data_IF_446048264886
#
_entry.id   IF_446048264886
#
_cell.length_a   1.000
_cell.length_b   1.000
_cell.length_c   1.000
_cell.angle_alpha   90.00
_cell.angle_beta   90.00
_cell.angle_gamma   90.00
#
_symmetry.space_group_name_H-M   'P 1'
#
loop_
_entity.id
_entity.type
_entity.pdbx_description
1 polymer ?
#
# COMPACT_ATOMS: atom_id res chain seq x y z
N UNK A 1 2.50 13.27 -124.10
CA UNK A 1 3.60 12.28 -124.07
C UNK A 1 3.55 11.92 -122.81
N UNK A 2 4.63 10.56 -122.49
CA UNK A 2 4.09 9.46 -122.98
C UNK A 2 4.07 8.37 -122.01
N UNK A 3 3.78 7.05 -122.45
CA UNK A 3 3.83 5.90 -121.93
C UNK A 3 2.80 5.84 -121.07
N UNK A 4 2.41 3.96 -120.64
CA UNK A 4 2.50 2.72 -121.57
C UNK A 4 2.31 1.57 -120.41
N UNK A 5 1.37 0.74 -120.99
CA UNK A 5 1.17 -0.91 -120.79
C UNK A 5 0.74 -1.34 -119.32
N UNK A 6 0.42 -2.34 -119.52
CA UNK A 6 0.01 -3.38 -118.97
C UNK A 6 -0.66 -3.70 -117.83
N UNK A 7 -1.95 -4.33 -117.39
CA UNK A 7 -2.50 -5.79 -116.74
C UNK A 7 -1.39 -6.26 -116.68
N UNK A 8 -1.95 -7.39 -114.90
CA UNK A 8 -2.19 -8.33 -114.67
C UNK A 8 -1.59 -8.78 -113.27
N UNK A 9 -3.12 -9.93 -112.38
CA UNK A 9 -2.92 -10.72 -111.82
C UNK A 9 -2.72 -10.42 -110.24
N UNK A 10 -4.26 -10.72 -109.73
CA UNK A 10 -4.52 -11.50 -109.05
C UNK A 10 -3.76 -12.04 -108.05
N UNK A 11 -4.62 -11.83 -106.82
CA UNK A 11 -4.45 -12.74 -105.69
C UNK A 11 -4.74 -11.93 -104.44
N UNK A 12 -6.23 -12.12 -104.07
CA UNK A 12 -6.33 -12.98 -102.34
C UNK A 12 -6.12 -11.92 -101.26
N UNK A 13 -6.99 -11.19 -100.97
CA UNK A 13 -7.61 -10.68 -99.65
C UNK A 13 -8.96 -11.26 -99.24
N UNK A 14 -9.23 -12.23 -98.00
CA UNK A 14 -10.37 -12.76 -97.90
C UNK A 14 -11.09 -12.05 -96.37
N UNK A 15 -12.39 -11.70 -96.37
CA UNK A 15 -13.03 -11.42 -95.52
C UNK A 15 -12.86 -12.69 -94.32
N UNK A 16 -12.54 -12.16 -93.32
CA UNK A 16 -13.71 -12.89 -91.78
C UNK A 16 -13.36 -11.77 -90.88
N UNK A 17 -14.83 -11.66 -90.49
CA UNK A 17 -15.27 -10.29 -89.34
C UNK A 17 -14.09 -10.90 -87.79
N UNK A 18 -13.74 -10.47 -86.93
CA UNK A 18 -13.14 -10.86 -85.94
C UNK A 18 -14.69 -10.18 -84.84
N UNK A 19 -15.35 -10.89 -84.74
CA UNK A 19 -16.19 -11.01 -83.07
C UNK A 19 -15.05 -10.35 -81.46
N UNK A 20 -15.77 -9.32 -81.56
CA UNK A 20 -14.74 -8.64 -80.10
C UNK A 20 -15.37 -9.50 -79.06
N UNK A 21 -14.99 -10.27 -78.23
CA UNK A 21 -15.10 -11.00 -76.78
C UNK A 21 -14.68 -10.06 -75.87
N UNK A 22 -15.20 -9.10 -75.56
CA UNK A 22 -15.18 -8.65 -73.96
C UNK A 22 -15.07 -9.45 -72.92
N UNK A 23 -13.39 -9.66 -72.66
CA UNK A 23 -13.19 -10.38 -71.59
C UNK A 23 -12.85 -9.69 -70.70
N UNK A 24 -13.57 -9.36 -69.30
CA UNK A 24 -13.59 -9.19 -68.16
C UNK A 24 -12.70 -10.15 -66.98
N UNK A 25 -11.47 -9.26 -67.22
CA UNK A 25 -10.63 -9.76 -65.92
C UNK A 25 -10.82 -9.23 -64.51
N UNK A 26 -11.55 -9.95 -64.35
CA UNK A 26 -12.26 -8.96 -62.64
C UNK A 26 -10.98 -10.02 -62.36
N UNK A 27 -10.03 -9.62 -61.67
CA UNK A 27 -9.19 -9.53 -60.80
C UNK A 27 -9.82 -9.97 -59.87
N UNK A 28 -9.89 -11.08 -59.06
CA UNK A 28 -10.33 -11.89 -57.90
C UNK A 28 -8.93 -11.12 -56.99
N UNK A 29 -9.25 -9.94 -56.49
CA UNK A 29 -9.31 -9.37 -55.00
C UNK A 29 -9.37 -10.73 -54.53
N UNK A 30 -8.77 -11.87 -53.77
CA UNK A 30 -8.53 -12.73 -52.40
C UNK A 30 -8.43 -11.99 -51.55
N UNK A 31 -9.97 -11.62 -50.77
CA UNK A 31 -9.86 -10.72 -49.67
C UNK A 31 -8.98 -11.39 -48.83
N UNK A 32 -8.14 -10.91 -48.55
CA UNK A 32 -7.43 -10.87 -47.03
C UNK A 32 -8.31 -11.16 -45.96
N UNK A 33 -8.63 -12.08 -45.70
CA UNK A 33 -9.46 -12.30 -44.31
C UNK A 33 -8.10 -12.07 -43.28
N UNK A 34 -8.90 -10.92 -43.02
CA UNK A 34 -7.51 -10.00 -42.10
C UNK A 34 -7.38 -11.13 -40.79
N UNK A 35 -6.48 -10.89 -40.09
CA UNK A 35 -6.44 -12.15 -39.18
C UNK A 35 -7.38 -11.64 -38.51
N UNK A 36 -7.91 -12.88 -37.08
CA UNK A 36 -9.08 -12.73 -36.59
C UNK A 36 -8.22 -11.46 -35.33
N UNK A 37 -8.88 -10.66 -35.09
CA UNK A 37 -8.55 -9.85 -34.32
C UNK A 37 -8.01 -10.75 -32.55
N UNK A 38 -6.91 -10.26 -31.90
CA UNK A 38 -6.35 -10.73 -30.74
C UNK A 38 -7.57 -11.46 -29.90
N UNK A 39 -7.37 -11.91 -28.93
CA UNK A 39 -8.42 -11.80 -27.86
C UNK A 39 -8.26 -10.94 -27.06
N UNK A 40 -9.07 -10.24 -26.56
CA UNK A 40 -9.00 -9.28 -25.46
C UNK A 40 -8.22 -9.66 -24.53
N UNK A 41 -7.74 -8.86 -23.65
CA UNK A 41 -6.82 -9.38 -22.38
C UNK A 41 -7.84 -9.76 -21.60
N UNK A 42 -7.42 -10.93 -20.18
CA UNK A 42 -7.84 -11.25 -19.30
C UNK A 42 -9.01 -10.20 -18.47
N UNK A 43 -10.08 -10.24 -17.94
CA UNK A 43 -10.65 -9.32 -17.31
C UNK A 43 -9.83 -9.05 -15.91
N UNK A 44 -10.03 -8.31 -15.59
CA UNK A 44 -9.17 -7.61 -13.92
C UNK A 44 -9.70 -8.71 -13.12
N UNK A 45 -9.00 -9.62 -12.31
CA UNK A 45 -9.63 -10.33 -11.32
C UNK A 45 -8.98 -10.28 -9.87
N UNK A 46 -9.47 -10.31 -8.41
CA UNK A 46 -9.36 -10.30 -7.41
C UNK A 46 -9.89 -11.05 -6.74
N UNK A 47 -9.56 -11.86 -6.45
CA UNK A 47 -10.31 -13.12 -5.09
C UNK A 47 -10.90 -12.88 -4.24
N UNK A 48 -11.68 -13.32 -3.96
CA UNK A 48 -12.93 -12.77 -2.80
C UNK A 48 -12.45 -12.72 -1.14
N UNK A 49 -10.69 -13.43 -1.00
CA UNK A 49 -11.07 -13.25 0.61
C UNK A 49 -9.40 -12.33 0.70
N UNK A 50 -9.40 -11.47 -0.57
CA UNK A 50 -8.66 -10.44 -0.25
C UNK A 50 -9.57 -8.66 -0.07
N UNK A 51 -10.37 -9.40 -0.61
CA UNK A 51 -11.51 -8.00 -0.26
C UNK A 51 -12.42 -8.71 0.97
N UNK A 52 -12.22 -9.39 1.84
CA UNK A 52 -13.21 -9.63 2.90
C UNK A 52 -11.67 -9.16 3.77
N UNK A 53 -10.67 -9.61 3.48
CA UNK A 53 -9.58 -9.15 4.65
C UNK A 53 -9.35 -7.61 4.31
N UNK A 54 -9.50 -6.45 3.62
CA UNK A 54 -9.95 -5.39 3.44
C UNK A 54 -11.08 -4.98 4.31
N UNK A 55 -11.87 -5.46 3.84
CA UNK A 55 -13.09 -5.48 4.71
C UNK A 55 -13.06 -5.41 6.27
N UNK A 56 -12.44 -6.34 7.04
CA UNK A 56 -11.89 -6.69 8.18
C UNK A 56 -11.34 -5.07 8.83
N UNK A 57 -10.56 -4.67 8.11
CA UNK A 57 -9.49 -3.39 8.05
C UNK A 57 -10.41 -2.04 8.17
N UNK A 58 -11.57 -2.01 7.05
CA UNK A 58 -11.92 -0.25 6.94
C UNK A 58 -13.03 -0.76 7.66
N UNK A 59 -13.14 -2.35 8.38
CA UNK A 59 -14.81 -1.91 9.49
C UNK A 59 -13.98 -1.66 11.05
N UNK A 60 -12.77 -2.40 11.04
CA UNK A 60 -12.32 -1.84 12.92
C UNK A 60 -11.67 -0.44 12.31
N UNK A 61 -10.71 0.03 11.49
CA UNK A 61 -10.54 1.55 11.34
C UNK A 61 -11.74 2.35 11.67
N UNK A 62 -12.81 2.11 10.55
CA UNK A 62 -14.27 2.96 11.12
C UNK A 62 -15.30 2.71 12.88
N UNK A 63 -14.76 1.44 12.92
CA UNK A 63 -15.11 1.59 14.59
C UNK A 63 -14.00 2.27 15.52
N UNK A 64 -12.98 2.22 15.11
CA UNK A 64 -11.75 2.87 15.76
C UNK A 64 -11.81 4.49 15.78
N UNK A 65 -11.99 4.84 14.25
CA UNK A 65 -12.19 6.54 14.36
C UNK A 65 -13.64 7.30 15.08
N UNK A 66 -14.48 5.88 15.75
CA UNK A 66 -15.62 6.82 16.63
C UNK A 66 -15.21 6.41 18.14
N UNK A 67 -14.16 6.55 18.68
CA UNK A 67 -13.46 6.57 19.95
C UNK A 67 -13.73 7.90 19.87
N UNK A 68 -14.81 8.11 21.13
CA UNK A 68 -14.83 9.80 21.69
C UNK A 68 -13.61 10.32 22.08
N UNK A 69 -13.16 11.67 21.10
CA UNK A 69 -12.20 12.55 21.66
C UNK A 69 -11.82 13.18 22.60
N UNK A 70 -11.73 12.34 24.02
CA UNK A 70 -11.79 13.05 25.15
C UNK A 70 -13.10 13.45 25.69
N UNK A 71 -13.17 14.33 26.60
CA UNK A 71 -14.61 14.68 27.53
C UNK A 71 -15.74 13.56 27.87
N UNK A 72 -14.50 12.21 28.84
CA UNK A 72 -15.24 11.25 29.45
C UNK A 72 -16.04 11.94 30.56
N UNK A 73 -17.71 11.35 30.32
CA UNK A 73 -18.25 10.96 31.66
C UNK A 73 -18.02 10.50 32.38
N UNK A 74 -17.65 9.49 32.56
CA UNK A 74 -17.12 8.01 33.66
C UNK A 74 -15.86 7.54 32.84
N UNK A 75 -15.58 6.47 34.21
CA UNK A 75 -14.82 5.11 33.91
C UNK A 75 -15.24 4.37 32.73
N UNK A 76 -16.24 3.82 33.09
CA UNK A 76 -17.11 3.23 31.88
C UNK A 76 -16.86 3.77 30.61
N UNK A 77 -17.16 4.88 30.31
CA UNK A 77 -17.24 4.84 28.89
C UNK A 77 -15.70 4.70 28.29
N UNK A 78 -14.48 5.05 29.02
CA UNK A 78 -12.85 5.11 28.74
C UNK A 78 -12.93 3.25 28.07
N UNK A 79 -13.59 2.68 29.63
CA UNK A 79 -13.63 1.18 29.37
C UNK A 79 -14.05 0.59 28.07
N UNK A 80 -15.24 1.27 27.26
CA UNK A 80 -16.00 0.70 26.15
C UNK A 80 -14.87 1.55 25.46
N UNK A 81 -14.18 2.17 24.79
CA UNK A 81 -13.18 2.95 23.87
C UNK A 81 -12.38 2.01 24.14
N UNK A 82 -11.93 1.44 25.36
CA UNK A 82 -10.38 0.63 25.12
C UNK A 82 -10.70 -0.84 24.48
N UNK A 83 -12.44 -1.26 25.15
CA UNK A 83 -12.87 -2.35 24.33
C UNK A 83 -12.97 -2.31 23.00
N UNK A 84 -13.85 -1.40 22.06
CA UNK A 84 -13.36 -0.97 20.76
C UNK A 84 -12.21 -1.37 20.00
N UNK A 85 -11.01 -0.26 20.76
CA UNK A 85 -9.77 -0.44 20.36
C UNK A 85 -8.59 -1.43 20.66
N UNK A 86 -9.24 -2.51 21.19
CA UNK A 86 -8.60 -3.43 21.56
C UNK A 86 -8.84 -4.50 20.51
N UNK A 87 -9.86 -4.56 20.07
CA UNK A 87 -10.94 -5.62 19.55
C UNK A 87 -10.11 -5.91 17.98
N UNK A 88 -9.40 -5.96 18.22
CA UNK A 88 -8.00 -6.69 16.03
C UNK A 88 -7.41 -7.11 16.72
N UNK A 89 -7.09 -8.15 15.66
CA UNK A 89 -5.83 -9.28 15.99
C UNK A 89 -4.54 -8.54 15.09
N UNK A 90 -3.28 -8.69 15.22
CA UNK A 90 -2.23 -7.60 14.80
C UNK A 90 -2.12 -8.24 12.94
N UNK A 91 -2.10 -9.56 13.01
CA UNK A 91 -1.97 -10.32 11.66
C UNK A 91 -2.59 -10.02 10.64
N UNK A 92 -4.36 -10.23 11.10
CA UNK A 92 -4.92 -9.90 10.43
C UNK A 92 -5.26 -8.71 9.92
N UNK A 93 -5.08 -7.71 11.06
CA UNK A 93 -5.18 -6.34 10.67
C UNK A 93 -4.25 -5.73 9.31
N UNK A 94 -2.59 -5.84 10.08
CA UNK A 94 -1.46 -5.92 9.31
C UNK A 94 -2.55 -6.61 7.33
N UNK A 95 -2.46 -7.70 7.40
CA UNK A 95 -2.87 -8.05 6.11
C UNK A 95 -4.09 -7.09 5.38
N UNK A 96 -5.27 -6.80 6.29
CA UNK A 96 -6.02 -5.84 5.66
C UNK A 96 -5.70 -4.51 5.22
N UNK A 97 -4.81 -4.23 5.99
CA UNK A 97 -4.11 -3.07 5.53
C UNK A 97 -3.78 -3.18 3.94
N UNK A 98 -3.10 -4.38 4.20
CA UNK A 98 -2.38 -3.91 2.62
C UNK A 98 -3.13 -5.09 1.70
N UNK A 99 -3.91 -5.20 1.75
CA UNK A 99 -5.29 -5.92 0.85
C UNK A 99 -6.32 -4.77 0.45
N UNK A 100 -6.63 -3.89 1.69
CA UNK A 100 -7.33 -2.60 1.25
C UNK A 100 -6.75 -1.79 0.33
N UNK A 101 -5.18 -1.64 0.88
CA UNK A 101 -4.21 -1.00 -0.55
C UNK A 101 -4.20 -1.43 -1.76
N UNK A 102 -3.94 -2.79 -2.41
CA UNK A 102 -4.67 -3.16 -3.42
C UNK A 102 -5.29 -2.61 -3.85
N UNK A 103 -6.61 -2.83 -3.38
CA UNK A 103 -7.99 -2.59 -3.95
C UNK A 103 -8.21 -1.00 -3.95
N UNK A 104 -7.32 -0.22 -3.29
CA UNK A 104 -7.11 1.47 -3.56
C UNK A 104 -6.17 1.26 -4.92
N UNK A 105 -5.20 0.77 -5.09
CA UNK A 105 -4.40 1.42 -6.31
C UNK A 105 -5.02 0.50 -7.44
N UNK A 106 -6.36 -0.67 -7.89
CA UNK A 106 -6.88 -0.93 -8.75
C UNK A 106 -7.92 -0.01 -8.76
N UNK A 107 -7.81 1.65 -8.17
CA UNK A 107 -9.05 2.60 -8.12
C UNK A 107 -8.18 3.45 -9.26
N UNK A 108 -6.85 3.20 -9.45
CA UNK A 108 -6.10 3.87 -10.58
C UNK A 108 -5.91 3.74 -12.20
N UNK A 109 -6.69 4.42 -13.14
CA UNK A 109 -7.00 3.93 -14.29
C UNK A 109 -5.70 4.17 -14.97
N UNK A 110 -4.24 4.68 -14.60
CA UNK A 110 -3.61 4.99 -15.24
C UNK A 110 -2.16 3.94 -14.81
N UNK A 111 -2.44 3.30 -13.83
CA UNK A 111 -1.99 2.09 -13.39
C UNK A 111 -2.84 1.01 -13.98
N UNK A 112 -3.81 0.88 -13.38
CA UNK A 112 -4.57 -0.37 -14.31
C UNK A 112 -4.42 -0.24 -16.20
N UNK A 113 -4.86 0.49 -16.79
CA UNK A 113 -4.22 1.16 -17.82
C UNK A 113 -2.43 0.92 -18.19
N UNK A 114 -1.59 1.08 -17.60
CA UNK A 114 -0.32 0.79 -17.49
C UNK A 114 -0.13 -0.50 -17.34
N UNK A 115 -0.34 -1.56 -16.66
CA UNK A 115 -0.64 -2.71 -16.27
C UNK A 115 -0.94 -3.39 -17.50
N UNK A 116 -1.87 -3.55 -18.08
CA UNK A 116 -2.84 -4.23 -19.00
C UNK A 116 -2.07 -4.34 -20.34
N UNK A 117 -1.45 -3.26 -20.26
CA UNK A 117 -0.61 -3.38 -21.78
C UNK A 117 0.33 -4.54 -21.90
N UNK A 118 0.27 -5.34 -20.72
CA UNK A 118 1.54 -6.59 -20.85
C UNK A 118 0.06 -7.67 -20.54
N UNK A 119 -0.93 -7.39 -20.23
CA UNK A 119 -2.07 -8.74 -20.56
C UNK A 119 -2.49 -8.82 -21.86
N UNK A 120 -2.27 -8.56 -23.04
CA UNK A 120 -2.99 -8.73 -23.96
C UNK A 120 -1.53 -10.04 -24.58
N UNK A 121 -0.77 -10.32 -24.94
CA UNK A 121 0.27 -11.59 -24.89
C UNK A 121 0.11 -12.63 -23.81
N UNK A 122 -0.31 -13.41 -24.53
CA UNK A 122 -0.34 -14.92 -23.19
C UNK A 122 1.01 -15.00 -22.73
N UNK A 123 1.86 -14.90 -23.56
CA UNK A 123 3.26 -15.30 -23.21
C UNK A 123 4.01 -14.26 -22.35
N UNK A 124 3.77 -13.03 -22.95
CA UNK A 124 4.40 -12.08 -21.85
C UNK A 124 3.61 -11.79 -20.67
N UNK A 125 2.24 -11.95 -20.74
CA UNK A 125 1.65 -11.70 -19.26
C UNK A 125 1.93 -12.54 -18.54
N UNK A 126 2.24 -14.26 -19.23
CA UNK A 126 2.52 -15.34 -18.07
C UNK A 126 3.80 -14.83 -17.31
N UNK A 127 4.68 -14.11 -18.12
CA UNK A 127 6.33 -13.95 -18.19
C UNK A 127 6.24 -12.49 -16.81
N UNK A 128 5.45 -11.68 -17.11
CA UNK A 128 4.84 -10.81 -16.52
C UNK A 128 4.19 -11.01 -15.25
N UNK A 129 3.37 -12.37 -14.69
CA UNK A 129 3.18 -12.77 -13.62
C UNK A 129 4.26 -13.51 -12.83
N UNK A 130 4.76 -14.20 -13.37
CA UNK A 130 6.26 -14.75 -13.01
C UNK A 130 6.81 -14.24 -12.73
N UNK A 131 7.24 -12.83 -12.78
CA UNK A 131 8.42 -11.62 -12.37
C UNK A 131 8.10 -11.05 -11.34
N UNK A 132 6.59 -10.01 -11.01
CA UNK A 132 5.72 -9.90 -10.09
C UNK A 132 5.84 -10.77 -9.16
N UNK A 133 5.63 -12.30 -9.03
CA UNK A 133 5.99 -13.19 -7.99
C UNK A 133 6.87 -13.70 -7.40
N UNK A 134 7.99 -13.63 -8.17
CA UNK A 134 9.30 -13.73 -7.71
C UNK A 134 9.83 -12.71 -7.38
N UNK A 135 9.60 -11.39 -7.71
CA UNK A 135 9.76 -10.11 -7.05
C UNK A 135 8.81 -9.23 -7.04
N UNK A 136 7.91 -9.27 -6.05
CA UNK A 136 7.21 -8.01 -5.45
C UNK A 136 7.11 -6.39 -5.82
N UNK A 137 8.56 -6.52 -5.98
CA UNK A 137 8.91 -5.20 -5.92
C UNK A 137 9.12 -4.54 -7.93
N UNK A 138 9.43 -5.72 -8.14
CA UNK A 138 8.83 -4.99 -9.60
C UNK A 138 7.52 -4.06 -10.30
N UNK A 139 6.40 -4.60 -9.39
CA UNK A 139 4.68 -3.89 -9.67
C UNK A 139 5.26 -2.30 -9.33
N UNK A 140 6.18 -1.62 -8.50
CA UNK A 140 6.28 -0.64 -8.10
C UNK A 140 7.10 0.18 -9.24
N UNK A 141 7.82 -0.32 -10.61
CA UNK A 141 8.08 -0.08 -12.26
C UNK A 141 6.84 -0.05 -13.04
N UNK A 142 6.04 -0.41 -12.66
CA UNK A 142 5.24 -0.21 -13.65
C UNK A 142 4.40 0.65 -13.93
N UNK A 143 4.44 1.05 -15.30
CA UNK A 143 3.50 2.90 -15.35
C UNK A 143 2.53 2.81 -14.54
N UNK A 144 2.40 3.96 -13.99
CA UNK A 144 1.17 4.36 -13.28
C UNK A 144 1.11 3.94 -11.69
N UNK A 145 2.61 3.47 -11.83
CA UNK A 145 2.51 2.95 -10.13
C UNK A 145 2.80 3.71 -9.19
N UNK A 146 3.12 5.13 -9.54
CA UNK A 146 3.34 6.17 -8.76
C UNK A 146 1.65 6.97 -8.36
N UNK A 147 1.22 7.02 -9.48
CA UNK A 147 -0.41 7.57 -9.49
C UNK A 147 -0.96 6.09 -7.79
N UNK A 148 -1.13 5.01 -8.46
CA UNK A 148 -1.46 4.16 -7.81
C UNK A 148 -1.39 4.23 -5.97
N UNK A 149 -0.05 4.61 -5.68
CA UNK A 149 1.13 4.43 -4.69
C UNK A 149 0.33 5.92 -4.10
N UNK A 150 0.08 7.13 -4.71
CA UNK A 150 -0.69 8.25 -4.50
C UNK A 150 -2.16 8.37 -3.45
N UNK A 151 -2.64 6.73 -4.58
CA UNK A 151 -4.04 6.91 -4.23
C UNK A 151 -3.95 6.39 -2.63
N UNK A 152 -3.03 5.20 -2.27
CA UNK A 152 -3.31 4.20 -1.21
C UNK A 152 -2.55 5.44 -0.30
N UNK A 153 -1.25 6.30 -0.39
CA UNK A 153 -1.10 7.10 0.51
C UNK A 153 -1.82 8.55 1.09
N UNK A 154 -2.43 8.19 0.11
CA UNK A 154 -3.87 9.51 0.54
C UNK A 154 -4.74 9.10 1.31
N UNK A 155 -4.94 8.12 1.01
CA UNK A 155 -5.94 7.21 1.91
C UNK A 155 -5.84 6.53 3.23
N UNK A 156 -4.84 5.98 3.21
CA UNK A 156 -4.17 5.45 4.18
C UNK A 156 -3.72 6.82 5.29
N UNK A 157 -3.21 7.49 4.83
CA UNK A 157 -2.52 9.13 5.75
C UNK A 157 -4.00 10.03 6.25
N UNK A 158 -5.14 10.11 5.66
CA UNK A 158 -5.99 11.01 6.34
C UNK A 158 -6.96 9.69 6.90
N UNK A 159 -7.03 8.49 7.11
CA UNK A 159 -7.20 8.07 8.34
C UNK A 159 -6.36 7.85 9.30
N UNK A 160 -4.82 7.40 9.15
CA UNK A 160 -3.90 7.58 9.78
C UNK A 160 -4.24 9.05 10.74
N UNK A 161 -4.39 10.56 9.83
CA UNK A 161 -4.10 11.74 10.68
C UNK A 161 -6.01 11.48 11.54
N UNK A 162 -6.89 11.22 11.16
CA UNK A 162 -8.03 10.89 11.69
C UNK A 162 -7.86 10.54 13.35
N UNK A 163 -7.44 9.46 12.99
CA UNK A 163 -6.63 8.54 14.60
C UNK A 163 -5.68 9.54 15.32
N UNK A 164 -4.81 10.15 14.54
CA UNK A 164 -3.87 10.94 15.14
C UNK A 164 -5.00 11.86 16.33
N UNK A 165 -5.43 12.76 15.77
CA UNK A 165 -6.27 13.85 15.90
C UNK A 165 -7.00 13.21 17.52
N UNK A 166 -7.83 11.89 17.49
CA UNK A 166 -8.27 11.10 18.48
C UNK A 166 -7.46 11.37 19.84
N UNK A 167 -6.37 10.67 19.41
CA UNK A 167 -4.87 10.18 20.26
C UNK A 167 -4.47 11.49 20.98
N UNK A 168 -4.48 12.64 20.10
CA UNK A 168 -4.13 14.10 20.89
C UNK A 168 -4.71 14.37 22.03
N UNK A 169 -6.10 14.46 21.16
CA UNK A 169 -7.48 14.70 22.53
C UNK A 169 -7.85 13.84 22.86
N UNK A 170 -7.53 12.87 23.43
CA UNK A 170 -7.62 11.68 24.75
C UNK A 170 -6.31 11.67 25.34
N UNK A 171 -5.07 11.72 24.96
CA UNK A 171 -3.80 11.92 25.96
C UNK A 171 -3.88 13.62 26.46
N UNK A 172 -4.66 14.23 25.89
CA UNK A 172 -4.76 15.87 26.38
C UNK A 172 -6.10 15.64 27.00
N UNK A 173 -6.87 15.40 27.28
CA UNK A 173 -8.25 15.07 28.36
C UNK A 173 -7.33 14.28 29.49
N UNK A 174 -6.69 13.41 29.26
CA UNK A 174 -6.09 12.65 30.14
C UNK A 174 -5.09 13.08 31.19
N UNK A 175 -4.58 14.43 30.91
CA UNK A 175 -3.99 15.42 31.47
C UNK A 175 -4.75 16.04 32.25
N UNK A 176 -5.77 16.90 31.56
CA UNK A 176 -6.83 17.94 31.75
C UNK A 176 -7.53 17.52 33.33
N UNK A 177 -8.08 16.21 32.94
CA UNK A 177 -8.62 15.58 33.87
C UNK A 177 -8.50 15.93 35.53
N UNK A 178 -7.32 15.73 35.31
CA UNK A 178 -6.16 15.53 36.70
C UNK A 178 -6.26 17.06 37.25
N UNK A 179 -6.40 17.98 36.71
CA UNK A 179 -6.95 19.89 37.43
C UNK A 179 -7.25 19.59 38.22
N UNK A 180 -7.33 20.12 39.52
CA UNK A 180 -8.01 20.57 40.92
C UNK A 180 -9.56 20.94 40.41
N UNK A 181 -9.69 21.96 39.74
CA UNK A 181 -10.85 22.48 39.38
C UNK A 181 -11.45 21.94 38.41
N UNK A 182 -11.30 20.67 37.49
CA UNK A 182 -12.25 20.08 37.26
C UNK A 182 -13.33 18.66 37.58
N UNK A 183 -14.68 19.21 37.16
CA UNK A 183 -15.55 18.58 38.41
C UNK A 183 -15.50 17.09 37.79
N UNK A 184 -14.81 16.58 36.86
CA UNK A 184 -14.71 14.96 36.64
C UNK A 184 -13.41 14.11 37.43
N UNK A 185 -12.63 15.41 37.90
CA UNK A 185 -11.57 14.30 38.37
C UNK A 185 -11.95 13.43 39.82
N UNK A 186 -13.36 13.85 40.74
CA UNK A 186 -13.58 12.91 41.40
C UNK A 186 -13.61 11.56 41.14
N UNK A 187 -13.87 11.29 39.86
CA UNK A 187 -14.05 9.88 39.24
C UNK A 187 -12.65 9.59 38.95
N UNK A 188 -12.09 10.62 38.30
CA UNK A 188 -10.97 10.42 37.13
C UNK A 188 -9.98 9.85 37.91
N UNK A 189 -9.51 10.66 39.27
CA UNK A 189 -8.32 10.12 40.06
C UNK A 189 -8.90 8.60 41.20
N UNK A 190 -9.94 7.96 41.27
CA UNK A 190 -10.38 6.67 41.55
C UNK A 190 -9.50 5.82 40.87
N UNK A 191 -9.24 4.66 41.83
CA UNK A 191 -8.50 3.63 41.95
C UNK A 191 -9.50 3.27 40.94
N UNK A 192 -8.80 1.93 39.68
CA UNK A 192 -9.46 0.90 38.79
C UNK A 192 -9.86 -0.12 39.82
N UNK A 193 -11.04 -0.47 39.52
CA UNK A 193 -11.45 -1.88 40.52
C UNK A 193 -10.95 -2.68 39.33
N UNK A 194 -10.85 -4.04 40.20
CA UNK A 194 -10.40 -5.86 38.76
C UNK A 194 -9.89 -5.33 37.84
N UNK A 195 -8.15 -4.62 38.00
CA UNK A 195 -7.81 -4.24 36.78
C UNK A 195 -6.90 -5.77 36.56
N UNK A 196 -6.96 -6.90 36.89
CA UNK A 196 -6.39 -8.34 36.21
C UNK A 196 -7.92 -8.68 35.28
N UNK A 197 -8.80 -8.05 35.72
CA UNK A 197 -10.15 -8.81 34.55
C UNK A 197 -9.87 -7.94 33.69
N UNK A 198 -10.09 -6.37 33.71
CA UNK A 198 -9.51 -5.27 32.68
C UNK A 198 -9.18 -5.61 31.87
N UNK A 199 -7.76 -5.99 31.93
CA UNK A 199 -6.36 -6.33 30.91
C UNK A 199 -6.71 -7.69 30.96
N UNK A 200 -7.32 -8.76 31.38
CA UNK A 200 -7.33 -10.09 30.61
C UNK A 200 -8.90 -9.93 29.82
N UNK A 201 -9.38 -8.95 29.91
CA UNK A 201 -10.86 -9.03 28.63
C UNK A 201 -9.81 -8.19 27.26
N UNK A 202 -8.95 -7.25 27.84
CA UNK A 202 -8.22 -6.79 26.25
C UNK A 202 -7.28 -7.65 25.29
N UNK A 203 -6.95 -8.45 26.58
CA UNK A 203 -6.18 -9.60 25.85
C UNK A 203 -7.26 -9.99 24.92
N UNK A 204 -8.39 -11.14 26.18
CA UNK A 204 -8.85 -11.45 24.68
C UNK A 204 -9.49 -11.12 23.45
N UNK A 205 -10.31 -10.06 23.92
CA UNK A 205 -10.67 -9.60 22.65
C UNK A 205 -9.75 -9.09 21.12
N UNK A 206 -7.99 -8.63 22.20
CA UNK A 206 -7.64 -8.80 21.38
C UNK A 206 -6.79 -9.57 20.05
N UNK A 207 -7.59 -11.00 20.53
CA UNK A 207 -7.27 -12.63 19.96
C UNK A 207 -8.48 -12.93 19.21
N UNK A 208 -9.31 -12.26 18.61
CA UNK A 208 -10.51 -12.81 17.88
C UNK A 208 -10.23 -12.38 17.21
N UNK A 209 -10.14 -13.22 15.68
CA UNK A 209 -10.44 -12.67 14.82
C UNK A 209 -11.93 -12.02 14.55
N UNK A 210 -11.76 -10.82 13.33
CA UNK A 210 -12.84 -10.26 13.11
C UNK A 210 -13.59 -10.70 12.09
N UNK A 211 -14.70 -11.36 11.62
CA UNK A 211 -15.50 -11.68 10.73
C UNK A 211 -15.89 -10.74 9.82
N UNK A 212 -15.41 -10.72 8.36
CA UNK A 212 -15.98 -9.41 7.46
C UNK A 212 -17.37 -9.26 7.33
N UNK A 213 -17.77 -8.02 7.31
CA UNK A 213 -18.87 -7.72 7.10
C UNK A 213 -19.17 -8.07 5.56
N UNK A 214 -20.36 -8.86 5.18
CA UNK A 214 -20.64 -9.16 3.98
C UNK A 214 -20.51 -8.56 2.78
N UNK A 215 -21.60 -7.39 3.42
CA UNK A 215 -22.09 -6.06 2.47
C UNK A 215 -20.41 -5.03 2.06
N UNK A 216 -19.70 -5.13 3.31
CA UNK A 216 -18.52 -4.05 3.10
C UNK A 216 -17.09 -4.89 1.66
N UNK A 217 -17.30 -6.41 2.19
CA UNK A 217 -16.96 -7.17 1.71
C UNK A 217 -17.09 -7.31 -0.12
N UNK A 218 -18.46 -7.34 -0.06
CA UNK A 218 -19.26 -7.56 -1.62
C UNK A 218 -19.04 -5.90 -2.61
N UNK A 219 -18.75 -4.62 -1.46
CA UNK A 219 -18.69 -3.33 -2.15
C UNK A 219 -16.68 -3.33 -2.33
N UNK A 220 -16.24 -3.83 -1.53
CA UNK A 220 -14.70 -4.10 -2.02
C UNK A 220 -14.37 -4.92 -2.84
N UNK A 221 -15.16 -5.84 -3.21
CA UNK A 221 -14.76 -6.95 -4.39
C UNK A 221 -15.25 -6.65 -5.41
N UNK A 222 -16.48 -5.68 -5.15
CA UNK A 222 -17.38 -4.86 -6.66
C UNK A 222 -16.29 -4.01 -6.72
N UNK A 223 -15.58 -3.23 -6.32
CA UNK A 223 -14.45 -2.16 -6.52
C UNK A 223 -13.25 -2.67 -6.74
N UNK A 224 -12.72 -3.42 -6.73
CA UNK A 224 -11.68 -3.90 -6.96
C UNK A 224 -11.36 -4.60 -8.50
N UNK A 225 -12.96 -5.22 -8.79
CA UNK A 225 -13.07 -5.83 -10.10
C UNK A 225 -13.67 -5.16 -11.01
N UNK A 226 -14.02 -4.30 -10.83
CA UNK A 226 -14.00 -2.99 -11.98
C UNK A 226 -13.36 -1.84 -11.95
N UNK A 227 -12.49 -1.83 -10.81
CA UNK A 227 -11.67 -0.47 -10.57
C UNK A 227 -12.36 0.86 -10.18
N UNK A 228 -13.52 0.83 -10.13
CA UNK A 228 -14.42 1.76 -9.65
C UNK A 228 -15.48 1.95 -8.04
N UNK A 229 -15.68 2.94 -7.90
CA UNK A 229 -16.69 2.72 -6.43
C UNK A 229 -16.32 2.99 -5.05
N UNK A 230 -14.71 3.26 -5.05
CA UNK A 230 -14.10 3.88 -4.04
C UNK A 230 -14.02 5.50 -4.39
N UNK A 231 -14.03 6.11 -3.42
CA UNK A 231 -13.93 7.97 -3.39
C UNK A 231 -12.06 7.78 -3.05
N UNK A 232 -11.61 8.31 -4.08
CA UNK A 232 -9.99 8.20 -4.25
C UNK A 232 -9.91 9.65 -4.51
N UNK A 233 -9.15 10.47 -3.41
CA UNK A 233 -8.80 11.80 -4.01
C UNK A 233 -7.20 11.62 -4.89
N UNK A 234 -7.28 11.88 -6.17
CA UNK A 234 -6.25 11.74 -7.44
C UNK A 234 -4.65 12.35 -6.14
N UNK A 235 -3.64 11.73 -6.05
CA UNK A 235 -2.54 11.92 -5.76
C UNK A 235 -1.46 11.36 -6.29
N UNK A 236 0.20 11.89 -6.32
CA UNK A 236 1.18 11.06 -6.64
C UNK A 236 2.24 10.53 -5.91
N UNK A 237 2.67 9.69 -5.45
CA UNK A 237 3.43 9.32 -4.65
C UNK A 237 5.17 8.66 -5.44
N UNK A 238 6.01 9.63 -5.51
CA UNK A 238 7.07 8.94 -6.23
C UNK A 238 7.82 7.76 -5.32
N UNK A 239 8.80 7.06 -5.75
CA UNK A 239 9.52 5.99 -4.82
C UNK A 239 10.39 6.66 -3.82
N UNK A 240 10.77 6.65 -2.69
CA UNK A 240 10.96 4.78 -2.45
C UNK A 240 9.64 4.46 -1.71
N UNK A 241 9.32 3.42 -2.28
CA UNK A 241 8.02 2.98 -1.65
C UNK A 241 8.44 1.57 -0.61
N UNK A 242 7.48 1.67 0.53
CA UNK A 242 7.26 1.02 2.00
C UNK A 242 7.21 -1.13 1.41
N UNK A 243 7.36 -1.92 2.26
CA UNK A 243 7.28 -2.93 1.81
C UNK A 243 5.62 -3.78 1.49
N UNK A 244 4.71 -2.70 2.62
CA UNK A 244 2.93 -2.99 2.62
C UNK A 244 3.12 -2.52 0.94
N UNK A 245 3.54 -1.11 1.05
CA UNK A 245 2.97 -0.78 -0.72
C UNK A 245 3.37 -1.46 -1.29
N UNK A 246 4.70 -1.82 -2.18
CA UNK A 246 5.00 -2.73 -2.55
C UNK A 246 4.21 -3.69 -2.82
N UNK A 247 3.85 -4.67 -1.73
CA UNK A 247 2.91 -5.34 -1.68
C UNK A 247 1.53 -5.34 -1.78
N UNK A 248 0.93 -4.07 -2.11
CA UNK A 248 -0.75 -3.91 -2.15
C UNK A 248 -0.51 -3.37 -3.98
N UNK A 249 1.20 -3.07 -4.45
CA UNK A 249 0.68 -2.65 -6.08
C UNK A 249 1.05 -4.25 -6.31
N UNK A 250 1.67 -5.01 -5.95
CA UNK A 250 1.30 -6.46 -6.69
C UNK A 250 0.26 -7.25 -6.79
N UNK A 251 -0.29 -7.09 -5.55
CA UNK A 251 -1.88 -7.64 -5.90
C UNK A 251 -2.60 -6.87 -7.30
N UNK A 252 -2.69 -5.79 -6.76
CA UNK A 252 -2.74 -5.21 -7.65
C UNK A 252 -2.79 -5.31 -9.41
N UNK A 253 -1.29 -5.71 -9.77
CA UNK A 253 -0.81 -5.66 -10.77
C UNK A 253 -1.23 -7.07 -11.14
N UNK A 254 -1.60 -8.29 -10.31
CA UNK A 254 -1.31 -9.36 -10.63
C UNK A 254 -2.93 -9.53 -10.93
N UNK A 255 -4.14 -8.71 -10.24
CA UNK A 255 -5.35 -8.82 -10.65
C UNK A 255 -5.38 -7.79 -11.95
N UNK A 256 -4.68 -6.88 -12.03
CA UNK A 256 -4.69 -5.90 -13.71
C UNK A 256 -4.67 -7.39 -14.68
N UNK A 257 -3.48 -8.00 -14.76
CA UNK A 257 -3.17 -8.90 -15.35
C UNK A 257 -3.82 -10.25 -15.57
N UNK A 258 -5.14 -10.78 -14.48
CA UNK A 258 -6.12 -11.62 -14.58
C UNK A 258 -5.51 -12.42 -13.83
N UNK A 259 -4.27 -12.76 -12.90
CA UNK A 259 -3.97 -13.46 -12.17
C UNK A 259 -3.96 -13.48 -10.50
N UNK A 260 -4.93 -12.90 -10.25
CA UNK A 260 -5.21 -12.73 -8.67
C UNK A 260 -6.77 -13.24 -8.45
N UNK A 261 -7.47 -13.74 -9.37
CA UNK A 261 -8.88 -14.45 -9.06
C UNK A 261 -8.42 -15.75 -8.21
N UNK A 262 -9.66 -16.23 -7.74
CA UNK A 262 -9.71 -17.09 -6.80
C UNK A 262 -9.06 -18.60 -7.05
N UNK A 263 -8.87 -18.49 -8.44
CA UNK A 263 -8.02 -19.68 -9.09
C UNK A 263 -6.51 -19.63 -8.96
N UNK A 264 -6.14 -18.55 -8.83
CA UNK A 264 -4.78 -17.96 -8.49
C UNK A 264 -4.59 -17.43 -7.05
N UNK A 265 -5.14 -17.40 -6.12
CA UNK A 265 -4.77 -17.18 -4.97
C UNK A 265 -3.96 -17.52 -4.20
N UNK A 266 -3.10 -18.61 -4.53
CA UNK A 266 -1.74 -18.67 -4.00
C UNK A 266 -0.68 -17.60 -4.69
N UNK A 267 -1.02 -16.64 -5.43
CA UNK A 267 0.09 -15.39 -6.02
C UNK A 267 -0.38 -14.31 -5.00
N UNK A 268 -2.11 -14.49 -4.41
CA UNK A 268 -1.82 -13.07 -3.46
C UNK A 268 -1.53 -13.26 -2.12
N UNK A 269 -1.62 -14.77 -1.35
CA UNK A 269 -1.70 -15.51 0.04
C UNK A 269 -0.59 -15.07 0.45
N UNK A 270 0.89 -14.97 -0.08
CA UNK A 270 1.97 -14.40 0.24
C UNK A 270 2.14 -13.31 0.44
N UNK A 271 1.52 -11.95 -0.46
CA UNK A 271 1.76 -10.75 -0.56
C UNK A 271 1.25 -10.11 0.27
N UNK A 272 -0.02 -11.01 1.23
CA UNK A 272 -0.84 -10.10 2.09
C UNK A 272 -0.13 -9.97 3.65
N UNK A 273 1.14 -10.63 3.85
CA UNK A 273 1.55 -11.11 4.93
C UNK A 273 2.78 -10.07 4.82
N UNK A 274 3.41 -8.53 6.09
CA UNK A 274 4.68 -7.82 5.80
C UNK A 274 4.79 -7.90 7.53
N UNK A 275 6.07 -8.27 7.36
CA UNK A 275 6.99 -8.75 8.76
C UNK A 275 6.65 -6.91 9.73
N UNK A 276 6.97 -6.10 8.61
CA UNK A 276 7.42 -4.67 9.80
C UNK A 276 6.05 -4.24 10.07
N UNK A 277 4.60 -4.08 9.30
CA UNK A 277 3.44 -4.12 9.85
C UNK A 277 2.95 -4.66 10.61
N UNK A 278 2.84 -5.90 10.57
CA UNK A 278 2.53 -7.01 11.79
C UNK A 278 3.51 -6.88 12.98
N UNK A 279 5.05 -6.93 13.26
CA UNK A 279 5.82 -5.90 14.12
C UNK A 279 4.93 -4.98 14.78
N UNK A 280 4.83 -3.51 13.83
CA UNK A 280 4.13 -2.70 14.54
C UNK A 280 3.06 -2.45 15.37
N UNK A 281 1.98 -3.37 14.72
CA UNK A 281 0.69 -4.02 15.56
C UNK A 281 0.80 -4.75 16.79
N UNK A 282 1.93 -5.42 16.56
CA UNK A 282 1.61 -6.50 17.63
C UNK A 282 2.61 -5.72 18.80
N UNK A 283 3.77 -4.97 18.34
CA UNK A 283 3.89 -3.68 19.81
C UNK A 283 2.98 -3.18 20.15
N UNK A 284 2.05 -2.78 19.32
CA UNK A 284 1.33 -1.54 19.90
C UNK A 284 0.40 -2.08 20.58
N UNK A 285 -0.37 -3.70 20.67
CA UNK A 285 -1.24 -4.36 21.72
C UNK A 285 -0.38 -4.97 22.62
N UNK A 286 1.20 -4.90 22.69
CA UNK A 286 2.46 -5.26 23.62
C UNK A 286 2.21 -4.35 25.13
N UNK A 287 2.21 -3.18 24.07
CA UNK A 287 2.24 -1.45 24.71
C UNK A 287 0.56 -1.41 25.63
N UNK A 288 -0.10 -1.64 25.00
CA UNK A 288 -1.47 -1.12 25.75
C UNK A 288 -1.44 -1.92 27.43
N UNK A 289 -1.17 -3.72 26.49
CA UNK A 289 -1.25 -4.42 27.74
C UNK A 289 -0.29 -4.12 29.02
N UNK A 290 1.00 -3.52 29.01
CA UNK A 290 1.78 -2.49 29.43
C UNK A 290 0.97 -1.79 30.76
N UNK A 291 1.11 -0.91 29.55
CA UNK A 291 0.11 -0.27 30.09
C UNK A 291 -1.43 -0.52 30.77
N UNK A 292 -2.22 -0.99 30.59
CA UNK A 292 -3.69 -1.40 31.16
C UNK A 292 -2.96 -2.38 32.69
N UNK A 293 -1.64 -2.95 32.64
CA UNK A 293 -1.25 -3.46 33.92
C UNK A 293 -0.48 -2.74 34.49
N UNK A 294 -0.22 -1.47 34.43
CA UNK A 294 0.51 0.07 35.29
C UNK A 294 -0.55 0.19 35.43
N UNK A 295 -1.36 0.34 35.19
CA UNK A 295 -2.72 1.70 35.36
C UNK A 295 -3.16 1.54 36.86
N UNK A 296 -3.66 2.39 37.23
CA UNK A 296 -4.12 2.74 38.70
C UNK A 296 -4.96 3.51 38.68
N UNK A 297 -5.19 4.96 38.70
CA UNK A 297 -6.27 5.85 38.30
C UNK A 297 -7.06 5.83 36.93
N UNK A 298 -8.04 5.59 37.27
CA UNK A 298 -8.91 5.89 35.80
C UNK A 298 -8.65 6.50 34.51
N UNK A 299 -7.64 7.84 35.22
CA UNK A 299 -7.35 8.60 33.86
C UNK A 299 -6.05 8.00 33.37
N UNK A 300 -5.35 7.01 33.36
CA UNK A 300 -3.98 6.62 33.61
C UNK A 300 -4.80 5.46 32.24
N UNK A 301 -6.24 4.78 32.19
CA UNK A 301 -6.57 3.95 31.33
C UNK A 301 -7.15 5.56 30.16
N UNK A 302 -7.63 6.53 30.22
CA UNK A 302 -7.57 7.16 29.06
C UNK A 302 -6.26 7.60 28.38
N UNK A 303 -5.30 8.06 29.18
CA UNK A 303 -3.63 7.75 28.49
C UNK A 303 -3.26 6.45 27.49
N UNK A 304 -3.56 5.35 28.79
CA UNK A 304 -2.99 4.47 27.64
C UNK A 304 -4.49 3.87 26.37
N UNK A 305 -5.37 4.47 26.34
CA UNK A 305 -6.54 4.61 25.53
C UNK A 305 -5.98 5.78 24.02
N UNK A 306 -5.15 6.69 24.52
CA UNK A 306 -4.79 7.53 23.68
C UNK A 306 -3.01 7.39 22.89
N UNK A 307 -2.93 6.91 24.16
CA UNK A 307 -1.51 6.43 22.93
C UNK A 307 -1.38 5.02 22.49
N UNK A 308 -1.66 4.07 23.43
CA UNK A 308 -1.75 2.64 22.67
C UNK A 308 -2.24 1.72 21.67
N UNK A 309 -3.79 2.83 21.59
CA UNK A 309 -5.08 2.35 20.64
C UNK A 309 -4.69 3.15 19.97
N UNK A 310 -4.99 4.74 20.11
CA UNK A 310 -5.39 5.72 18.84
C UNK A 310 -4.13 6.41 18.16
N UNK A 311 -2.81 6.11 18.58
CA UNK A 311 -1.54 7.16 18.49
C UNK A 311 -0.64 5.88 17.78
N UNK A 312 -0.68 4.44 18.67
CA UNK A 312 0.36 3.58 17.67
C UNK A 312 -0.43 3.10 16.39
N UNK A 313 -2.05 2.83 16.34
CA UNK A 313 -2.60 2.73 14.98
C UNK A 313 -2.00 3.83 14.02
N UNK A 314 -2.88 5.11 14.29
CA UNK A 314 -1.93 5.92 13.54
C UNK A 314 0.04 6.11 12.73
N UNK A 315 0.11 5.61 13.60
CA UNK A 315 1.96 5.46 13.71
C UNK A 315 2.05 4.02 13.15
N UNK A 316 1.27 3.04 13.27
CA UNK A 316 1.85 1.72 11.98
C UNK A 316 1.01 2.07 10.53
N UNK A 317 0.06 2.98 11.05
CA UNK A 317 -0.48 3.10 9.58
C UNK A 317 0.01 4.01 8.36
N UNK A 318 0.77 4.68 9.27
CA UNK A 318 1.46 6.09 8.66
C UNK A 318 3.40 5.41 8.26
N UNK A 319 3.55 4.41 9.38
CA UNK A 319 5.04 3.89 8.53
C UNK A 319 4.52 2.87 7.68
N UNK A 320 3.98 2.16 7.80
CA UNK A 320 3.16 1.32 6.03
C UNK A 320 2.86 1.88 5.03
N UNK A 321 2.82 2.83 5.15
CA UNK A 321 2.88 4.15 3.61
C UNK A 321 3.98 4.90 3.14
N UNK A 322 4.59 5.34 4.38
CA UNK A 322 5.68 6.39 4.11
C UNK A 322 6.99 5.72 4.63
N UNK A 323 7.82 5.59 3.50
CA UNK A 323 9.14 5.31 3.89
C UNK A 323 9.86 6.08 4.68
N UNK A 324 10.44 5.90 5.66
CA UNK A 324 11.44 6.85 6.65
C UNK A 324 12.28 7.74 5.89
N UNK A 325 12.34 8.89 5.78
CA UNK A 325 13.50 9.70 5.10
C UNK A 325 14.85 9.83 5.49
N UNK A 326 15.49 8.68 5.88
CA UNK A 326 17.05 8.48 6.49
C UNK A 326 17.87 9.65 5.84
N UNK A 327 17.82 10.77 6.17
CA UNK A 327 19.26 11.72 5.83
C UNK A 327 20.72 11.28 6.49
N UNK A 328 21.03 9.90 6.20
CA UNK A 328 22.74 10.22 6.24
C UNK A 328 23.24 11.58 6.17
N UNK A 329 23.52 12.35 7.14
CA UNK A 329 24.75 13.37 6.92
C UNK A 329 25.94 12.87 6.51
N UNK A 330 26.79 13.80 5.71
CA UNK A 330 28.09 13.47 5.66
C UNK A 330 29.04 13.43 6.37
N UNK A 331 29.54 12.44 6.30
CA UNK A 331 30.79 11.48 7.03
C UNK A 331 31.84 13.17 7.52
N UNK A 332 31.00 13.02 8.73
CA UNK A 332 32.37 14.50 9.48
C UNK A 332 33.47 13.79 9.50
N UNK A 333 34.46 14.17 8.75
CA UNK A 333 35.95 13.48 9.13
C UNK A 333 36.27 14.60 10.38
N UNK A 334 36.63 13.81 11.21
CA UNK A 334 37.16 14.15 13.07
C UNK A 334 38.25 14.69 12.01
N UNK A 335 38.78 15.76 12.36
CA UNK A 335 39.93 16.44 12.10
C UNK A 335 40.97 15.59 11.76
N UNK A 336 41.91 16.28 10.93
CA UNK A 336 43.66 15.88 10.81
C UNK A 336 43.77 16.21 12.56
N UNK A 337 44.84 15.59 12.90
CA UNK A 337 45.77 15.32 14.76
C UNK A 337 46.50 16.57 14.32
N UNK A 338 46.11 17.39 14.83
CA UNK A 338 46.39 18.74 15.55
C UNK A 338 48.56 17.87 15.81
N UNK A 339 49.00 18.13 15.34
CA UNK A 339 50.76 17.92 15.84
C UNK A 339 50.69 19.28 16.98
N UNK A 340 50.26 18.56 18.21
CA UNK A 340 51.21 19.69 19.58
C UNK A 340 52.67 19.56 19.14
N UNK A 341 53.21 20.62 19.46
CA UNK A 341 54.55 20.49 19.45
C UNK A 341 55.14 20.26 20.81
N UNK A 342 55.42 19.45 21.24
CA UNK A 342 56.19 19.14 22.44
C UNK A 342 57.83 19.50 22.58
N UNK A 343 57.35 20.66 23.71
CA UNK A 343 58.62 21.54 24.29
C UNK A 343 59.30 20.30 25.10
N UNK A 344 60.29 20.48 24.64
CA UNK A 344 60.94 19.07 25.45
C UNK A 344 61.82 20.36 26.40
N UNK A 345 61.40 20.55 27.94
CA UNK A 345 61.88 21.11 28.91
C UNK A 345 62.98 20.21 29.83
N UNK A 346 64.03 19.76 29.54
CA UNK A 346 65.21 19.64 30.00
C UNK A 346 65.53 19.75 31.42
N UNK A 347 65.23 19.20 32.12
CA UNK A 347 65.61 18.55 33.85
C UNK A 347 66.96 18.65 34.32
N UNK A 348 67.48 19.53 34.75
CA UNK A 348 69.13 19.51 34.69
C UNK A 348 69.06 19.38 36.31
N UNK A 349 69.83 17.81 36.71
CA UNK A 349 70.02 16.68 37.63
C UNK A 349 70.83 17.89 38.19
N UNK A 350 70.72 18.54 39.27
CA UNK A 350 72.14 18.98 40.59
C UNK A 350 72.51 18.21 41.16
N UNK A 351 73.82 17.55 40.85
CA UNK A 351 74.53 16.79 41.80
C UNK A 351 75.25 17.88 42.97
N UNK A 352 74.83 17.53 44.68
CA UNK A 352 76.15 17.97 45.22
C UNK A 352 77.46 17.88 45.29
N UNK A 353 78.36 18.88 45.29
CA UNK A 353 79.61 18.98 46.01
C UNK A 353 80.49 18.48 47.71
N UNK A 354 81.56 18.17 47.37
CA UNK A 354 82.18 17.90 48.70
C UNK A 354 82.35 18.36 49.38
N UNK A 355 82.38 17.86 50.65
CA UNK A 355 82.98 19.24 51.90
C UNK A 355 84.27 18.76 52.35
N UNK A 356 84.77 19.67 52.49
CA UNK A 356 86.09 19.71 52.94
C UNK A 356 86.23 20.96 53.25
N UNK A 357 86.91 21.02 55.44
CA UNK A 357 86.74 21.49 56.33
C UNK A 357 86.03 21.23 57.46
#
# INVERSE_FOLDING_TARGET
MPKAFMTRGLSIAALAAAVVLASCSTKTETASVAPPAPPPPPPVTLNQSVAEAAAVYVAFLRQAQTIQPGGFPDAESIQAEIRKGASYEPLELSRGLIAYGSVIALQSPEFVAGVRQFAVDPTQRQQMVARIVADPAYAATLPGADAAAGLIASTINKDAVAMRAIADAVEQDAYTVQGRTDPRRRWAITPIPHREVRLESAKTLSAVDMLPSPEESARLFAAANTGTGLQVEPSRKAPPYTPAMVRSLAIAALAALGAAGDEAKANTDALVSEPNSEFCLNMSKLMLFQCLAASRPSYEDMFCLGRHVARDLSSCATQAVFAPIITVGDPTETGTPVATPVAASAAAVRTPAPAGG
#
